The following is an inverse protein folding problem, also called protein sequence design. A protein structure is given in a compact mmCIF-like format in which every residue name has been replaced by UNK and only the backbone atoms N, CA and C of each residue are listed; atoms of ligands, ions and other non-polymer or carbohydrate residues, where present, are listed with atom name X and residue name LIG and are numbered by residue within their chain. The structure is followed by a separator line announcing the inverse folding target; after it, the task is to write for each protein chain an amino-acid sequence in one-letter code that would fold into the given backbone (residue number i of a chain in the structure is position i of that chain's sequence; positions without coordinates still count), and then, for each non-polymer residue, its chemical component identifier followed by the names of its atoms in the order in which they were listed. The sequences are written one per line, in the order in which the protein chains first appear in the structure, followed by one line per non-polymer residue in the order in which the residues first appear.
data_IF_760707397067
#
_entry.id   IF_760707397067
#
_cell.length_a   1.000
_cell.length_b   1.000
_cell.length_c   1.000
_cell.angle_alpha   90.00
_cell.angle_beta   90.00
_cell.angle_gamma   90.00
#
_symmetry.space_group_name_H-M   'P 1'
#
loop_
_entity.id
_entity.type
_entity.pdbx_description
1 polymer ?
#
# COMPACT_ATOMS: atom_id res chain seq x y z
N UNK A 1 -13.43 26.19 6.04
CA UNK A 1 -13.24 27.35 5.40
C UNK A 1 -11.29 27.34 4.77
N UNK A 2 -11.74 28.17 3.64
CA UNK A 2 -10.12 28.12 2.97
C UNK A 2 -10.23 29.74 2.95
N UNK A 3 -9.17 30.18 2.90
CA UNK A 3 -8.75 31.67 2.77
C UNK A 3 -7.61 31.38 2.09
N UNK A 4 -7.58 32.36 1.27
CA UNK A 4 -6.22 32.04 -0.12
C UNK A 4 -5.99 33.41 -0.45
N UNK A 5 -4.94 33.97 -0.45
CA UNK A 5 -4.47 34.64 -2.15
C UNK A 5 -3.11 34.59 -2.70
N UNK A 6 -1.97 34.88 -3.75
CA UNK A 6 -1.32 34.55 -4.09
C UNK A 6 -0.13 33.55 -3.96
N UNK A 7 -0.05 33.87 -2.50
CA UNK A 7 1.27 33.46 -1.58
C UNK A 7 0.95 32.61 -0.91
N UNK A 8 -0.23 32.68 -0.26
CA UNK A 8 -0.73 31.75 0.98
C UNK A 8 -2.15 31.35 1.03
N UNK A 9 -1.88 29.79 1.04
CA UNK A 9 -3.23 29.39 1.66
C UNK A 9 -3.46 28.90 2.82
N UNK A 10 -4.55 28.71 3.44
CA UNK A 10 -4.96 28.08 4.68
C UNK A 10 -6.38 27.43 4.50
N UNK A 11 -6.24 26.48 4.64
CA UNK A 11 -7.25 25.27 4.91
C UNK A 11 -7.13 24.89 6.17
N UNK A 12 -9.21 24.89 6.93
CA UNK A 12 -8.97 24.69 8.14
C UNK A 12 -10.64 23.90 8.24
N UNK A 13 -10.39 22.84 8.25
CA UNK A 13 -11.62 21.95 8.58
C UNK A 13 -11.88 20.83 9.66
N UNK A 14 -13.25 20.29 9.80
CA UNK A 14 -13.23 19.44 11.08
C UNK A 14 -14.62 18.69 10.44
N UNK A 15 -14.65 17.50 11.11
CA UNK A 15 -15.48 16.21 11.13
C UNK A 15 -16.24 15.89 12.06
N UNK A 16 -17.58 15.88 12.22
CA UNK A 16 -18.24 15.24 13.28
C UNK A 16 -18.48 13.92 12.78
N UNK A 17 -18.73 13.06 13.37
CA UNK A 17 -19.40 11.58 13.40
C UNK A 17 -19.31 10.87 14.51
N UNK A 18 -21.04 10.39 14.17
CA UNK A 18 -21.63 9.22 15.54
C UNK A 18 -22.00 7.94 14.41
N UNK A 19 -20.89 6.62 15.16
CA UNK A 19 -21.38 5.49 14.70
C UNK A 19 -21.67 4.81 15.87
N UNK A 20 -22.19 3.56 15.39
CA UNK A 20 -23.95 2.97 16.54
C UNK A 20 -22.58 2.00 17.40
N UNK A 21 -21.40 1.86 16.89
CA UNK A 21 -20.67 0.80 17.52
C UNK A 21 -19.67 1.45 18.64
N UNK A 22 -19.69 3.19 18.68
CA UNK A 22 -18.98 4.40 19.41
C UNK A 22 -19.51 4.94 19.99
N UNK A 23 -19.52 5.38 21.54
CA UNK A 23 -20.53 5.93 22.19
C UNK A 23 -20.37 7.30 22.26
N UNK A 24 -18.84 7.39 21.59
CA UNK A 24 -18.96 9.09 21.23
C UNK A 24 -19.12 9.25 20.36
N UNK A 25 -19.07 11.01 20.49
CA UNK A 25 -18.77 11.78 18.74
C UNK A 25 -17.51 11.65 18.53
N UNK A 26 -16.93 11.46 17.53
CA UNK A 26 -15.86 11.86 17.28
C UNK A 26 -15.41 12.57 16.17
N UNK A 27 -14.20 13.85 16.79
CA UNK A 27 -14.15 14.43 15.78
C UNK A 27 -12.76 14.57 15.16
N UNK A 28 -13.30 14.92 14.15
CA UNK A 28 -11.84 14.96 12.88
C UNK A 28 -11.12 16.16 12.41
N UNK A 29 -10.16 16.86 12.73
CA UNK A 29 -9.73 17.78 12.29
C UNK A 29 -8.91 18.23 11.61
N UNK A 30 -8.77 19.19 10.73
CA UNK A 30 -7.75 18.96 9.46
C UNK A 30 -7.24 20.25 9.34
N UNK A 31 -6.13 21.15 9.08
CA UNK A 31 -5.31 21.94 8.36
C UNK A 31 -4.24 21.84 7.71
N UNK A 32 -4.82 22.93 6.95
CA UNK A 32 -3.60 22.71 5.48
C UNK A 32 -2.90 24.49 5.40
N UNK A 33 -1.80 24.19 5.69
CA UNK A 33 -0.93 25.61 5.07
C UNK A 33 -0.24 25.90 3.96
N UNK A 34 -0.18 26.36 3.06
CA UNK A 34 0.02 26.40 1.70
C UNK A 34 0.80 28.16 1.78
N UNK A 35 2.16 27.93 1.19
CA UNK A 35 3.22 29.16 1.06
C UNK A 35 3.98 28.99 -0.03
N UNK A 36 3.85 30.22 -1.17
CA UNK A 36 4.53 30.26 -2.78
C UNK A 36 5.36 31.52 -2.80
N UNK A 37 6.27 30.61 -2.14
CA UNK A 37 7.31 32.10 -1.81
C UNK A 37 7.81 32.44 -3.27
N UNK A 38 7.49 31.90 -4.23
CA UNK A 38 7.61 32.35 -6.33
C UNK A 38 6.53 31.35 -6.88
N UNK A 39 6.23 31.90 -7.48
CA UNK A 39 4.84 30.96 -8.89
C UNK A 39 5.77 29.81 -8.86
N UNK A 40 7.00 28.88 -8.82
CA UNK A 40 7.21 28.00 -9.34
C UNK A 40 7.69 26.70 -7.77
N UNK A 41 7.57 27.52 -6.75
CA UNK A 41 7.52 26.87 -5.52
C UNK A 41 6.53 26.92 -4.62
N UNK A 42 5.85 25.17 -4.32
CA UNK A 42 4.87 25.21 -3.40
C UNK A 42 5.14 24.96 -2.08
N UNK A 43 5.30 25.62 -0.85
CA UNK A 43 5.50 24.43 0.04
C UNK A 43 4.17 24.52 0.92
N UNK A 44 3.91 23.33 1.41
CA UNK A 44 3.12 23.03 2.32
C UNK A 44 3.08 22.31 3.52
N UNK A 45 2.09 22.77 4.59
CA UNK A 45 2.16 21.90 6.10
C UNK A 45 1.07 21.38 6.11
N UNK A 46 0.65 20.34 6.28
CA UNK A 46 -0.86 19.50 6.57
C UNK A 46 -0.41 19.24 7.67
N UNK A 47 -1.83 18.50 8.53
CA UNK A 47 -2.57 18.18 9.43
C UNK A 47 -3.63 17.64 9.24
N UNK A 48 -3.61 15.83 9.74
CA UNK A 48 -5.26 15.65 9.66
C UNK A 48 -5.35 14.52 10.54
N UNK A 49 -6.52 14.57 11.25
CA UNK A 49 -6.98 13.47 11.74
C UNK A 49 -8.14 12.30 11.56
N UNK A 50 -7.56 11.05 11.81
CA UNK A 50 -8.79 9.71 11.11
C UNK A 50 -9.33 9.06 12.11
N UNK A 51 -10.14 8.25 11.72
CA UNK A 51 -10.55 7.19 12.88
C UNK A 51 -11.05 6.18 11.87
N UNK A 52 -10.85 4.59 12.92
CA UNK A 52 -11.38 3.75 11.81
C UNK A 52 -12.73 3.14 13.34
N UNK A 53 -14.04 2.86 12.99
CA UNK A 53 -14.95 2.60 13.68
C UNK A 53 -14.59 0.88 14.02
N UNK A 54 -14.97 0.50 15.27
CA UNK A 54 -14.89 -1.03 15.09
C UNK A 54 -15.70 -1.87 14.27
N UNK A 55 -15.05 -2.88 13.64
CA UNK A 55 -15.61 -4.02 12.69
C UNK A 55 -15.05 -5.13 12.99
N UNK A 56 -16.10 -6.44 13.18
CA UNK A 56 -15.99 -7.27 12.96
C UNK A 56 -15.20 -8.33 11.69
N UNK A 57 -15.36 -7.51 10.61
CA UNK A 57 -15.57 -8.54 9.43
C UNK A 57 -14.47 -8.01 8.49
N UNK A 58 -13.79 -6.77 9.07
CA UNK A 58 -12.82 -5.60 7.77
C UNK A 58 -11.22 -6.84 7.03
N UNK A 59 -10.95 -6.93 7.93
CA UNK A 59 -9.50 -7.70 7.23
C UNK A 59 -9.10 -9.09 7.36
N UNK A 60 -10.09 -9.71 8.29
CA UNK A 60 -9.73 -10.95 9.20
C UNK A 60 -10.95 -12.17 8.45
N UNK A 61 -11.63 -11.72 7.60
CA UNK A 61 -12.87 -12.63 6.29
C UNK A 61 -11.98 -13.20 5.71
N UNK A 62 -10.48 -13.66 5.80
CA UNK A 62 -9.51 -15.05 5.55
C UNK A 62 -9.38 -16.64 5.98
N UNK A 63 -9.95 -17.12 5.16
CA UNK A 63 -9.95 -18.83 5.37
C UNK A 63 -8.67 -18.70 5.33
N UNK A 64 -8.69 -18.59 6.88
CA UNK A 64 -6.49 -19.22 7.33
C UNK A 64 -6.04 -20.60 7.16
N UNK A 65 -7.20 -21.55 6.85
CA UNK A 65 -6.47 -22.73 6.48
C UNK A 65 -7.70 -23.16 5.50
N UNK A 66 -7.50 -24.02 4.17
CA UNK A 66 -8.54 -24.78 3.49
C UNK A 66 -8.41 -25.82 4.16
N UNK A 67 -10.15 -26.61 4.66
CA UNK A 67 -10.00 -27.45 5.13
C UNK A 67 -9.46 -27.67 7.06
N UNK A 68 -9.26 -26.27 7.46
CA UNK A 68 -8.66 -25.90 9.17
C UNK A 68 -10.55 -25.29 9.63
N UNK A 69 -10.25 -25.29 11.26
CA UNK A 69 -11.18 -25.33 11.77
C UNK A 69 -11.52 -23.42 11.44
N UNK A 70 -12.86 -23.02 11.27
CA UNK A 70 -12.96 -21.60 11.27
C UNK A 70 -13.06 -20.86 12.78
N UNK A 71 -12.13 -20.19 12.75
CA UNK A 71 -12.33 -19.17 13.95
C UNK A 71 -13.40 -17.95 13.91
N UNK A 72 -14.11 -17.46 14.86
CA UNK A 72 -14.94 -16.56 15.01
C UNK A 72 -14.47 -15.61 15.41
N UNK A 73 -14.84 -13.99 14.59
CA UNK A 73 -14.12 -13.01 15.54
C UNK A 73 -15.19 -12.55 16.30
N UNK A 74 -14.76 -12.37 17.77
CA UNK A 74 -15.94 -11.42 18.64
C UNK A 74 -14.97 -10.16 18.93
N UNK A 75 -16.09 -8.79 18.98
CA UNK A 75 -15.06 -7.59 19.47
C UNK A 75 -15.37 -7.85 21.17
N UNK A 76 -14.37 -7.14 21.74
CA UNK A 76 -13.75 -6.76 23.09
C UNK A 76 -15.08 -5.85 23.17
N UNK A 77 -15.93 -5.93 24.64
CA UNK A 77 -17.04 -5.27 25.29
C UNK A 77 -16.69 -3.75 25.56
N UNK A 78 -15.40 -3.50 25.45
CA UNK A 78 -14.72 -1.68 25.45
C UNK A 78 -14.23 -1.92 23.95
N UNK A 79 -14.26 -2.08 22.97
CA UNK A 79 -13.40 -1.89 21.87
C UNK A 79 -13.89 -0.44 21.44
N UNK A 80 -13.14 0.25 21.44
CA UNK A 80 -12.80 1.70 21.08
C UNK A 80 -11.94 1.63 19.48
N UNK A 81 -12.62 2.95 19.17
CA UNK A 81 -12.12 3.50 17.97
C UNK A 81 -11.00 3.56 17.51
N UNK A 82 -10.09 3.30 16.58
CA UNK A 82 -8.50 3.37 15.91
C UNK A 82 -8.28 4.67 15.63
N UNK A 83 -7.53 5.21 16.02
CA UNK A 83 -7.18 6.98 15.84
C UNK A 83 -6.02 7.09 15.01
N UNK A 84 -6.27 8.18 14.09
CA UNK A 84 -4.91 8.35 13.34
C UNK A 84 -4.26 9.56 13.76
N UNK A 85 -3.35 10.65 13.69
CA UNK A 85 -3.18 11.86 13.24
C UNK A 85 -1.74 11.96 12.74
N UNK A 86 -2.25 12.53 11.50
CA UNK A 86 -1.06 12.50 10.38
C UNK A 86 -0.67 13.97 9.93
N UNK A 87 0.78 14.31 10.15
CA UNK A 87 1.19 15.20 9.84
C UNK A 87 2.22 15.51 8.79
N UNK A 88 2.43 15.95 7.91
CA UNK A 88 3.36 15.77 6.29
C UNK A 88 3.32 17.80 6.29
N UNK A 89 5.16 17.68 5.71
CA UNK A 89 5.72 19.23 5.11
C UNK A 89 5.80 18.27 3.73
N UNK A 90 5.66 19.11 2.69
CA UNK A 90 6.48 18.97 1.47
C UNK A 90 6.75 20.42 0.91
N UNK A 91 8.15 20.27 -0.33
CA UNK A 91 7.83 20.94 -1.07
C UNK A 91 7.95 20.62 -2.67
N UNK A 92 6.89 21.59 -3.26
CA UNK A 92 7.05 21.49 -4.64
C UNK A 92 7.27 22.26 -5.49
N UNK A 93 8.76 21.77 -6.49
CA UNK A 93 9.05 23.01 -7.48
C UNK A 93 9.25 22.68 -8.77
N UNK A 94 9.12 23.69 -9.52
CA UNK A 94 8.76 23.34 -10.91
C UNK A 94 9.72 24.49 -11.58
N UNK A 95 10.75 23.51 -12.69
CA UNK A 95 11.51 24.42 -13.46
C UNK A 95 11.34 24.47 -14.94
N UNK A 96 11.53 25.32 -15.72
CA UNK A 96 11.74 25.39 -17.14
C UNK A 96 13.29 25.79 -17.47
N UNK A 97 13.84 24.96 -18.48
CA UNK A 97 14.87 25.15 -18.49
C UNK A 97 14.82 25.03 -20.81
N UNK A 98 15.00 25.74 -21.20
CA UNK A 98 14.83 25.50 -22.53
C UNK A 98 13.72 24.44 -22.91
N UNK A 99 14.14 23.75 -23.74
CA UNK A 99 13.11 22.83 -24.26
C UNK A 99 12.77 21.86 -22.78
N UNK A 100 13.08 21.70 -21.83
CA UNK A 100 12.75 20.82 -20.60
C UNK A 100 12.13 21.69 -19.79
N UNK A 101 10.82 20.71 -19.22
CA UNK A 101 9.76 20.62 -17.94
C UNK A 101 10.46 19.98 -16.95
N UNK A 102 10.75 20.14 -15.46
CA UNK A 102 10.95 19.66 -14.33
C UNK A 102 9.98 19.92 -12.96
N UNK A 103 9.89 18.73 -12.62
CA UNK A 103 8.99 19.34 -11.17
C UNK A 103 9.68 17.95 -10.41
N UNK A 104 9.73 18.52 -9.27
CA UNK A 104 10.51 17.45 -8.23
C UNK A 104 9.74 18.16 -7.08
N UNK A 105 9.56 17.38 -6.28
CA UNK A 105 8.27 16.89 -5.22
C UNK A 105 9.19 16.19 -4.01
N UNK A 106 9.38 16.72 -2.92
CA UNK A 106 9.98 16.47 -1.09
C UNK A 106 8.87 16.05 -0.69
N UNK A 107 8.61 15.51 -0.06
CA UNK A 107 7.62 15.25 1.13
C UNK A 107 8.14 14.31 2.30
N UNK A 108 8.05 14.72 3.59
CA UNK A 108 7.78 14.57 4.82
C UNK A 108 7.03 13.72 5.61
N UNK A 109 6.69 12.85 6.04
CA UNK A 109 5.86 12.70 6.38
C UNK A 109 5.81 11.61 7.98
N UNK A 110 4.74 11.90 8.49
CA UNK A 110 4.27 10.67 10.03
C UNK A 110 3.11 10.69 10.64
N UNK A 111 2.38 9.36 11.03
CA UNK A 111 1.85 9.17 10.91
C UNK A 111 1.69 8.53 12.23
N UNK A 112 0.63 9.04 13.40
CA UNK A 112 0.39 8.09 15.04
C UNK A 112 -0.81 7.54 15.02
N UNK A 113 -0.54 6.21 14.88
CA UNK A 113 -1.83 5.22 15.67
C UNK A 113 -1.90 5.10 17.02
N UNK A 114 -3.31 5.44 17.34
CA UNK A 114 -3.56 5.04 18.82
C UNK A 114 -4.92 4.42 18.93
N UNK A 115 -4.72 3.48 19.80
CA UNK A 115 -5.81 2.06 19.89
C UNK A 115 -6.10 1.37 19.21
N UNK A 116 -5.02 0.61 18.29
CA UNK A 116 -4.20 -0.43 17.24
C UNK A 116 -5.37 -1.23 17.18
N UNK A 117 -6.20 -2.13 16.55
CA UNK A 117 -6.75 -3.04 16.56
C UNK A 117 -5.61 -4.89 16.40
N UNK A 118 -6.14 -5.10 17.68
CA UNK A 118 -4.87 -6.68 17.43
C UNK A 118 -6.24 -7.74 17.65
N UNK A 119 -5.87 -8.77 16.99
CA UNK A 119 -6.40 -9.88 17.24
C UNK A 119 -5.84 -10.90 18.11
N UNK A 120 -6.76 -10.89 19.29
CA UNK A 120 -5.64 -11.86 20.62
C UNK A 120 -6.06 -12.99 20.41
N UNK A 121 -5.89 -14.03 20.92
CA UNK A 121 -5.75 -15.53 20.83
C UNK A 121 -6.79 -16.06 20.52
N UNK A 122 -6.63 -16.82 19.76
CA UNK A 122 -8.16 -17.86 19.27
C UNK A 122 -7.97 -18.96 20.47
N UNK A 123 -9.18 -19.27 21.18
CA UNK A 123 -9.63 -20.03 21.94
C UNK A 123 -10.90 -20.48 22.37
N UNK A 124 -10.89 -21.86 22.55
CA UNK A 124 -12.12 -22.98 22.31
C UNK A 124 -13.27 -22.07 23.56
N UNK A 125 -14.33 -21.72 22.53
CA UNK A 125 -15.68 -21.44 23.60
C UNK A 125 -16.30 -22.36 24.30
N UNK A 126 -15.85 -23.81 24.14
CA UNK A 126 -16.66 -24.75 24.83
C UNK A 126 -17.63 -25.96 23.88
N UNK A 127 -18.20 -25.21 23.10
CA UNK A 127 -18.95 -25.45 21.52
C UNK A 127 -18.09 -26.45 20.54
N UNK A 128 -16.60 -26.04 20.52
CA UNK A 128 -15.91 -26.57 19.59
C UNK A 128 -15.63 -25.47 18.52
N UNK A 129 -15.78 -24.75 18.36
CA UNK A 129 -15.61 -23.46 18.07
C UNK A 129 -14.89 -22.13 18.71
N UNK A 130 -13.53 -22.34 17.77
CA UNK A 130 -12.27 -21.65 18.15
C UNK A 130 -12.81 -20.01 17.94
N UNK A 131 -12.48 -19.08 18.92
CA UNK A 131 -12.89 -17.51 18.84
C UNK A 131 -11.90 -16.60 19.00
N UNK A 132 -11.41 -15.58 18.26
CA UNK A 132 -10.50 -14.83 18.29
C UNK A 132 -11.39 -13.73 18.50
N UNK A 133 -10.61 -13.07 20.01
CA UNK A 133 -10.97 -11.24 20.50
C UNK A 133 -10.32 -10.46 19.28
N UNK A 134 -11.46 -9.51 18.71
CA UNK A 134 -10.59 -8.23 18.39
C UNK A 134 -10.67 -7.30 19.70
N UNK A 135 -9.49 -6.52 19.90
CA UNK A 135 -9.51 -5.52 20.99
C UNK A 135 -8.43 -4.39 20.48
N UNK A 136 -8.34 -3.16 21.28
CA UNK A 136 -7.04 -1.97 20.95
C UNK A 136 -6.08 -2.74 21.23
N UNK A 137 -5.12 -2.51 21.06
CA UNK A 137 -3.89 -2.93 21.00
C UNK A 137 -2.55 -1.31 21.32
N UNK A 138 -1.69 -1.59 21.20
CA UNK A 138 -0.31 -0.80 21.62
C UNK A 138 -0.68 0.43 20.14
N UNK A 139 0.18 1.77 20.51
CA UNK A 139 0.09 2.18 19.11
C UNK A 139 0.83 2.13 18.41
N UNK A 140 0.66 2.92 17.02
CA UNK A 140 1.62 2.59 16.04
C UNK A 140 2.50 4.03 15.46
N UNK A 141 3.62 3.69 14.90
CA UNK A 141 4.12 5.23 13.96
C UNK A 141 4.66 4.48 12.66
N UNK A 142 4.12 5.41 11.95
CA UNK A 142 4.92 5.58 10.49
C UNK A 142 5.57 6.82 10.00
N UNK A 143 6.81 7.03 9.56
CA UNK A 143 7.05 8.22 8.92
C UNK A 143 8.26 7.88 8.31
N UNK A 144 8.20 8.75 7.17
CA UNK A 144 9.19 8.71 6.07
C UNK A 144 9.55 10.31 5.20
N UNK A 145 10.44 9.74 4.23
CA UNK A 145 10.56 10.73 3.10
C UNK A 145 10.05 9.96 1.58
N UNK A 146 9.39 11.10 1.04
CA UNK A 146 8.90 10.57 -0.52
C UNK A 146 9.93 12.01 -1.28
N UNK A 147 10.34 11.15 -2.56
CA UNK A 147 10.91 11.96 -3.41
C UNK A 147 10.33 11.60 -4.86
N UNK A 148 9.66 12.67 -5.28
CA UNK A 148 8.79 12.47 -6.77
C UNK A 148 9.24 13.30 -7.88
N UNK A 149 10.22 12.94 -8.76
CA UNK A 149 10.71 13.39 -9.66
C UNK A 149 10.01 13.39 -11.69
N UNK A 150 9.56 14.33 -12.04
CA UNK A 150 9.23 14.37 -13.39
C UNK A 150 10.32 15.64 -14.27
N UNK A 151 10.21 15.07 -15.61
CA UNK A 151 10.68 15.59 -16.41
C UNK A 151 10.05 15.15 -17.54
N UNK A 152 9.96 16.36 -18.37
CA UNK A 152 9.31 16.24 -19.55
C UNK A 152 10.47 16.84 -20.92
N UNK A 153 10.92 16.63 -22.27
CA UNK A 153 11.46 17.13 -23.10
C UNK A 153 10.69 17.39 -24.58
N UNK A 154 10.05 18.64 -24.49
CA UNK A 154 9.06 18.93 -25.87
C UNK A 154 8.23 18.18 -25.59
N UNK A 155 7.30 17.51 -26.55
CA UNK A 155 6.35 16.60 -26.38
C UNK A 155 6.85 15.12 -26.63
N UNK A 156 8.31 14.81 -26.65
CA UNK A 156 9.09 13.62 -27.16
C UNK A 156 9.28 12.64 -26.20
N UNK A 157 9.51 12.99 -25.01
CA UNK A 157 9.78 12.15 -23.76
C UNK A 157 9.00 13.04 -22.53
N UNK A 158 8.33 11.91 -22.07
CA UNK A 158 8.39 12.30 -19.95
C UNK A 158 8.63 11.16 -19.39
N UNK A 159 9.25 11.41 -18.32
CA UNK A 159 9.84 10.60 -17.25
C UNK A 159 9.00 10.87 -15.96
N UNK A 160 8.82 10.38 -15.09
CA UNK A 160 8.32 10.27 -13.85
C UNK A 160 8.62 8.89 -12.96
N UNK A 161 9.42 9.71 -11.91
CA UNK A 161 9.79 8.67 -11.10
C UNK A 161 9.97 8.92 -9.01
N UNK A 162 9.18 7.95 -8.67
CA UNK A 162 9.01 8.05 -7.26
C UNK A 162 9.98 7.21 -6.69
N UNK A 163 10.52 7.84 -5.00
CA UNK A 163 10.66 6.76 -3.97
C UNK A 163 10.26 7.18 -2.74
N UNK A 164 10.14 6.38 -1.80
CA UNK A 164 9.57 6.57 -0.55
C UNK A 164 10.48 5.66 0.53
N UNK A 165 10.96 6.13 1.24
CA UNK A 165 12.14 6.16 2.15
C UNK A 165 10.92 5.64 3.63
N UNK A 166 10.55 4.66 4.33
CA UNK A 166 9.58 4.71 5.38
C UNK A 166 10.30 3.83 6.47
N UNK A 167 9.49 4.18 7.84
CA UNK A 167 9.71 3.14 9.08
C UNK A 167 8.59 3.21 9.73
N UNK A 168 8.14 2.11 9.81
CA UNK A 168 6.64 1.45 10.49
C UNK A 168 6.71 0.62 12.07
N UNK A 169 6.45 1.35 12.76
CA UNK A 169 6.35 0.12 13.83
C UNK A 169 5.47 0.76 15.14
N UNK A 170 5.36 -0.41 15.74
CA UNK A 170 4.69 -0.74 16.54
C UNK A 170 5.38 -0.15 17.81
N UNK A 171 4.66 1.16 18.78
CA UNK A 171 5.29 1.25 20.07
C UNK A 171 6.21 0.25 20.82
N UNK A 172 5.15 -1.15 21.14
CA UNK A 172 5.24 -2.33 21.82
C UNK A 172 5.84 -3.31 21.04
N UNK A 173 6.44 -3.90 21.19
CA UNK A 173 6.73 -5.41 20.05
C UNK A 173 5.21 -5.93 20.21
N UNK A 174 4.85 -6.50 19.16
CA UNK A 174 4.11 -7.26 19.09
C UNK A 174 3.54 -8.84 19.05
N UNK A 175 3.13 -10.02 19.59
CA UNK A 175 2.92 -10.77 19.44
C UNK A 175 1.72 -11.22 18.49
N UNK A 176 2.27 -11.87 17.33
CA UNK A 176 0.68 -12.19 16.75
C UNK A 176 0.22 -13.59 17.03
N UNK A 177 1.66 -14.52 17.72
CA UNK A 177 1.25 -16.09 17.27
C UNK A 177 1.62 -15.94 18.80
N UNK A 178 2.02 -17.44 19.50
CA UNK A 178 2.58 -17.69 21.12
C UNK A 178 4.02 -17.82 20.45
N UNK A 179 4.09 -18.78 19.53
CA UNK A 179 5.32 -19.32 18.98
C UNK A 179 5.95 -18.55 18.44
N UNK A 180 5.57 -17.41 18.20
CA UNK A 180 6.34 -16.58 17.17
C UNK A 180 6.78 -15.20 18.17
N UNK A 181 7.93 -14.76 17.56
CA UNK A 181 9.02 -13.66 18.05
C UNK A 181 8.34 -12.60 18.05
N UNK A 182 8.40 -11.93 19.21
CA UNK A 182 7.50 -10.42 19.20
C UNK A 182 8.45 -9.17 18.41
N UNK A 183 8.00 -8.85 17.62
CA UNK A 183 8.16 -7.80 16.79
C UNK A 183 7.38 -6.64 16.91
N UNK A 184 8.68 -5.56 16.72
CA UNK A 184 8.02 -3.78 16.72
C UNK A 184 7.78 -3.34 15.17
N UNK A 185 7.93 -4.34 14.35
CA UNK A 185 7.95 -3.50 12.76
C UNK A 185 6.76 -3.79 12.42
N UNK A 186 6.27 -3.19 11.59
CA UNK A 186 4.42 -3.57 11.25
C UNK A 186 5.17 -4.89 9.95
N UNK A 187 3.94 -5.75 10.31
CA UNK A 187 4.30 -6.54 9.67
C UNK A 187 3.61 -6.04 7.80
N UNK A 188 3.54 -6.94 6.59
CA UNK A 188 3.46 -6.61 4.98
C UNK A 188 3.92 -5.21 4.91
N UNK A 189 4.71 -4.10 5.37
CA UNK A 189 5.07 -2.84 5.57
C UNK A 189 6.58 -2.88 4.77
N UNK A 190 6.83 -2.67 3.37
CA UNK A 190 8.22 -2.67 3.05
C UNK A 190 8.77 -1.11 3.66
N UNK A 191 10.03 -0.96 4.11
CA UNK A 191 10.69 0.22 4.42
C UNK A 191 10.99 1.11 3.08
N UNK A 192 11.22 0.50 1.54
CA UNK A 192 11.70 1.28 0.85
C UNK A 192 10.63 0.88 -0.61
N UNK A 193 10.01 1.63 -1.01
CA UNK A 193 9.13 1.30 -2.33
C UNK A 193 9.27 2.60 -3.45
N UNK A 194 9.03 2.14 -4.48
CA UNK A 194 9.27 2.86 -5.37
C UNK A 194 8.37 2.87 -6.91
N UNK A 195 8.50 3.73 -7.43
CA UNK A 195 8.10 3.23 -9.21
C UNK A 195 8.53 4.35 -10.31
N UNK A 196 8.44 3.68 -11.56
CA UNK A 196 8.90 4.70 -12.53
C UNK A 196 7.87 4.47 -13.78
N UNK A 197 7.89 5.71 -14.53
CA UNK A 197 7.31 5.82 -15.87
C UNK A 197 7.68 6.12 -16.72
N UNK A 198 8.58 5.97 -18.12
CA UNK A 198 9.01 6.81 -18.85
C UNK A 198 7.98 6.30 -20.54
N UNK A 199 7.92 7.55 -21.15
CA UNK A 199 6.97 7.44 -22.03
C UNK A 199 7.66 8.24 -23.06
N UNK A 200 8.03 8.03 -24.30
CA UNK A 200 8.98 8.16 -25.52
C UNK A 200 7.93 7.75 -26.85
N UNK A 201 7.89 9.30 -27.44
CA UNK A 201 6.86 9.21 -28.79
C UNK A 201 8.12 9.66 -29.76
N UNK A 202 9.27 9.38 -30.57
CA UNK A 202 10.42 9.58 -30.75
C UNK A 202 9.64 10.40 -32.47
N UNK A 203 8.82 9.33 -32.75
CA UNK A 203 8.15 9.97 -34.31
C UNK A 203 6.35 9.94 -33.45
N UNK A 204 5.68 10.66 -34.59
CA UNK A 204 4.00 10.95 -34.21
C UNK A 204 3.25 9.62 -33.95
N UNK A 205 3.58 8.49 -34.83
CA UNK A 205 3.15 7.56 -35.08
C UNK A 205 2.94 6.09 -34.00
N UNK A 206 4.31 6.75 -33.30
CA UNK A 206 4.98 5.76 -32.08
C UNK A 206 4.84 5.95 -30.79
N UNK A 207 5.00 5.43 -30.11
CA UNK A 207 4.41 5.39 -28.46
C UNK A 207 5.33 4.22 -27.83
N UNK A 208 6.60 4.55 -27.47
CA UNK A 208 6.91 3.29 -26.01
C UNK A 208 7.23 3.81 -24.79
N UNK A 209 6.05 3.22 -23.94
CA UNK A 209 5.94 3.38 -22.55
C UNK A 209 6.91 2.19 -22.02
N UNK A 210 7.84 2.72 -20.77
CA UNK A 210 8.51 1.63 -19.41
C UNK A 210 7.40 2.44 -18.63
N UNK A 211 7.30 1.24 -17.49
CA UNK A 211 7.18 1.13 -16.04
C UNK A 211 7.86 -0.05 -15.57
N UNK A 212 7.69 0.88 -14.40
CA UNK A 212 8.27 -0.02 -13.19
C UNK A 212 7.87 0.36 -12.04
N UNK A 213 8.10 -0.60 -10.92
CA UNK A 213 7.70 -0.86 -9.67
C UNK A 213 9.06 -1.79 -8.68
N UNK A 214 9.41 -1.18 -7.66
CA UNK A 214 10.13 -1.38 -7.04
C UNK A 214 9.27 -1.65 -5.65
N UNK A 215 9.53 -2.70 -5.11
CA UNK A 215 9.10 -3.18 -3.74
C UNK A 215 10.21 -3.63 -2.64
N UNK A 216 10.81 -3.28 -1.59
CA UNK A 216 11.89 -3.37 -1.00
C UNK A 216 11.18 -4.60 0.27
N UNK A 217 12.29 -5.06 0.44
CA UNK A 217 12.15 -6.03 1.64
C UNK A 217 10.90 -5.55 2.70
N UNK A 218 9.77 -6.79 3.02
CA UNK A 218 9.26 -6.20 4.45
C UNK A 218 8.83 -7.74 5.29
N UNK A 219 8.60 -7.58 6.36
CA UNK A 219 8.23 -8.73 7.37
C UNK A 219 7.21 -9.71 6.86
N UNK A 220 6.53 -10.72 7.22
CA UNK A 220 5.31 -11.14 6.76
C UNK A 220 5.20 -12.57 8.27
N UNK A 221 4.12 -12.39 8.14
CA UNK A 221 3.94 -13.49 8.91
C UNK A 221 3.29 -15.23 8.25
N UNK A 222 3.81 -15.91 8.68
CA UNK A 222 3.98 -17.42 8.56
C UNK A 222 3.68 -18.42 9.41
N UNK A 223 2.24 -19.29 8.82
CA UNK A 223 2.29 -20.27 9.63
C UNK A 223 3.17 -21.71 8.91
N UNK A 224 4.14 -22.28 9.10
CA UNK A 224 5.02 -23.43 8.81
C UNK A 224 4.20 -24.66 9.28
N UNK A 225 3.38 -25.20 8.89
CA UNK A 225 2.99 -26.68 8.78
C UNK A 225 3.99 -27.74 8.48
N UNK A 226 4.29 -28.37 9.30
CA UNK A 226 5.56 -28.98 9.27
C UNK A 226 4.84 -30.38 8.63
N UNK A 227 5.29 -31.14 7.57
CA UNK A 227 4.38 -32.02 7.12
C UNK A 227 4.65 -33.67 7.99
N UNK A 228 5.97 -33.72 9.04
CA UNK A 228 6.18 -34.99 9.46
C UNK A 228 5.20 -34.91 10.62
N UNK A 229 4.36 -33.69 10.90
CA UNK A 229 3.04 -34.07 12.21
C UNK A 229 1.80 -34.31 11.33
N UNK A 230 1.72 -34.20 10.07
CA UNK A 230 0.86 -34.40 9.52
C UNK A 230 -0.12 -35.76 9.77
N UNK A 231 0.10 -36.92 10.97
CA UNK A 231 -0.80 -37.40 10.71
C UNK A 231 -2.27 -37.74 10.60
N UNK A 232 -2.82 -38.83 9.97
CA UNK A 232 -4.63 -38.66 9.62
C UNK A 232 -4.97 -38.67 10.85
N UNK A 233 -5.53 -37.17 10.94
CA UNK A 233 -6.84 -37.24 12.21
C UNK A 233 -6.38 -36.63 13.42
N UNK A 234 -4.41 -36.12 13.43
CA UNK A 234 -4.39 -35.16 14.75
C UNK A 234 -4.41 -33.86 13.97
N UNK A 235 -4.65 -32.25 14.26
CA UNK A 235 -4.68 -31.26 13.80
C UNK A 235 -2.99 -31.48 13.96
N UNK A 236 -1.97 -31.13 12.80
CA UNK A 236 -0.52 -30.80 12.04
C UNK A 236 -0.57 -29.54 13.75
N UNK A 237 1.16 -29.43 14.40
CA UNK A 237 1.97 -28.37 14.63
C UNK A 237 2.32 -27.25 14.05
N UNK A 238 2.09 -26.53 14.29
CA UNK A 238 2.30 -25.29 13.39
C UNK A 238 3.05 -24.12 14.23
N UNK A 239 4.08 -23.65 13.55
CA UNK A 239 5.21 -23.09 13.83
C UNK A 239 4.80 -21.80 13.03
N UNK A 240 4.94 -20.39 14.32
CA UNK A 240 4.73 -19.25 13.72
C UNK A 240 6.18 -18.50 13.29
N UNK A 241 6.34 -18.50 12.15
CA UNK A 241 7.42 -17.36 12.01
C UNK A 241 7.02 -16.26 11.46
N UNK A 242 8.34 -15.20 11.54
CA UNK A 242 8.49 -14.05 11.22
C UNK A 242 9.63 -13.83 9.71
N UNK A 243 8.84 -14.00 8.24
CA UNK A 243 9.63 -14.19 7.44
C UNK A 243 9.94 -13.05 6.72
N UNK A 244 10.99 -12.64 6.24
CA UNK A 244 11.71 -11.26 5.86
C UNK A 244 11.79 -11.50 4.05
N UNK A 245 10.79 -10.88 3.54
CA UNK A 245 11.04 -11.19 2.29
C UNK A 245 11.96 -10.80 1.00
N UNK A 246 12.06 -11.25 -0.38
CA UNK A 246 13.30 -11.27 -1.49
C UNK A 246 12.57 -9.35 -1.40
N UNK A 247 13.30 -9.08 -2.22
CA UNK A 247 12.63 -7.63 -3.29
C UNK A 247 12.38 -7.74 -4.54
N UNK A 248 11.63 -6.87 -5.08
CA UNK A 248 10.34 -7.34 -5.89
C UNK A 248 11.16 -6.36 -6.93
N UNK A 249 10.79 -6.25 -8.15
CA UNK A 249 11.43 -5.51 -9.39
C UNK A 249 10.29 -5.63 -10.62
N UNK A 250 9.04 -5.22 -10.37
CA UNK A 250 7.93 -5.49 -12.11
C UNK A 250 8.66 -4.51 -13.08
N UNK A 251 9.26 -5.06 -14.08
CA UNK A 251 9.24 -4.13 -15.54
C UNK A 251 8.22 -4.63 -16.63
N UNK A 252 7.38 -3.59 -16.97
CA UNK A 252 6.65 -3.81 -18.20
C UNK A 252 7.41 -2.38 -19.08
N UNK A 253 6.89 -2.68 -20.68
CA UNK A 253 7.18 -2.87 -21.66
C UNK A 253 6.09 -2.50 -22.10
N UNK A 254 5.29 -1.21 -23.03
CA UNK A 254 4.76 -1.45 -24.27
C UNK A 254 5.09 -0.40 -25.17
N UNK A 255 4.61 -1.21 -26.33
CA UNK A 255 4.64 -0.38 -27.81
C UNK A 255 3.54 0.02 -28.33
N UNK A 256 3.27 0.87 -29.20
CA UNK A 256 2.03 1.29 -29.81
C UNK A 256 2.20 2.15 -30.87
N UNK A 257 1.43 2.12 -31.76
CA UNK A 257 1.48 2.44 -33.11
C UNK A 257 0.12 2.92 -33.78
N UNK A 258 0.13 4.42 -34.19
CA UNK A 258 -1.14 4.82 -35.22
C UNK A 258 -0.45 4.79 -36.17
N UNK A 259 -2.29 4.46 -36.97
CA UNK A 259 -2.17 4.01 -38.40
C UNK A 259 -3.40 4.72 -38.91
N UNK A 260 -2.84 6.15 -39.56
CA UNK A 260 -4.74 6.37 -40.57
C UNK A 260 -5.13 5.77 -41.40
N UNK A 261 -6.44 5.01 -40.94
CA UNK A 261 -6.52 4.14 -41.95
C UNK A 261 -7.67 5.02 -42.92
N UNK A 262 -8.43 6.07 -42.39
CA UNK A 262 -8.95 7.15 -43.57
C UNK A 262 -9.25 8.29 -42.82
N UNK A 263 -9.71 9.15 -43.35
CA UNK A 263 -9.65 10.56 -43.36
C UNK A 263 -9.93 10.83 -41.35
N UNK A 264 -10.99 9.82 -41.22
CA UNK A 264 -11.68 10.05 -39.46
C UNK A 264 -11.74 8.63 -38.81
N UNK A 265 -10.87 8.00 -39.21
CA UNK A 265 -10.50 6.02 -38.96
C UNK A 265 -9.32 6.51 -38.10
N UNK A 266 -8.80 6.28 -37.10
CA UNK A 266 -7.17 5.90 -36.62
C UNK A 266 -7.05 4.57 -36.11
N UNK A 267 -6.66 3.68 -36.08
CA UNK A 267 -6.05 2.32 -36.08
C UNK A 267 -4.50 2.34 -35.28
N UNK A 268 -5.06 1.93 -33.96
CA UNK A 268 -3.70 1.60 -33.07
C UNK A 268 -3.92 0.40 -32.85
N UNK A 269 -2.28 0.03 -33.24
CA UNK A 269 -1.78 -1.72 -32.78
C UNK A 269 -1.25 -1.60 -31.32
N UNK A 270 -1.30 -1.86 -30.63
CA UNK A 270 -0.33 -2.49 -29.11
C UNK A 270 -0.34 -3.46 -28.52
N UNK A 271 0.93 -3.88 -27.71
CA UNK A 271 1.74 -5.10 -27.57
C UNK A 271 2.65 -4.16 -26.58
N UNK A 272 3.32 -5.54 -25.51
CA UNK A 272 4.01 -5.18 -24.69
C UNK A 272 4.17 -6.68 -23.36
N UNK A 273 5.12 -6.73 -23.33
CA UNK A 273 5.47 -7.57 -21.83
C UNK A 273 5.47 -6.78 -20.19
N UNK A 274 4.83 -7.72 -19.88
CA UNK A 274 4.45 -7.19 -18.15
C UNK A 274 5.49 -7.94 -17.46
N UNK A 275 6.49 -7.39 -15.97
CA UNK A 275 6.90 -8.72 -15.29
C UNK A 275 8.49 -9.17 -16.26
N UNK A 276 9.12 -8.15 -16.81
CA UNK A 276 9.55 -8.96 -17.98
C UNK A 276 10.69 -9.72 -17.16
N UNK A 277 11.17 -9.24 -16.10
CA UNK A 277 12.55 -9.87 -15.04
C UNK A 277 11.59 -11.52 -14.17
N UNK A 278 10.35 -11.35 -14.30
CA UNK A 278 9.58 -12.22 -13.90
C UNK A 278 9.85 -12.58 -12.24
N UNK A 279 9.90 -10.90 -11.54
CA UNK A 279 9.73 -10.80 -9.98
C UNK A 279 8.52 -10.84 -9.49
N UNK A 280 8.41 -11.79 -8.79
CA UNK A 280 6.82 -12.62 -8.24
C UNK A 280 7.47 -13.35 -6.92
N UNK A 281 6.30 -13.92 -6.49
CA UNK A 281 6.30 -14.55 -5.03
C UNK A 281 6.47 -15.96 -5.95
N UNK A 282 7.43 -16.91 -5.37
CA UNK A 282 7.42 -18.17 -6.26
C UNK A 282 7.68 -19.31 -4.69
N UNK A 283 7.22 -18.92 -3.61
CA UNK A 283 7.32 -19.91 -2.48
C UNK A 283 6.24 -19.07 -2.45
N UNK A 284 5.38 -19.63 -2.82
CA UNK A 284 3.82 -20.34 -2.23
C UNK A 284 3.23 -21.65 -1.36
N UNK A 285 3.01 -21.76 -0.05
CA UNK A 285 2.55 -22.72 0.52
C UNK A 285 1.92 -23.73 -0.36
N UNK A 286 1.61 -24.93 -0.36
CA UNK A 286 1.00 -25.96 -1.60
C UNK A 286 0.19 -27.21 -0.69
N UNK A 287 -0.79 -27.57 -0.95
CA UNK A 287 -1.37 -28.64 -0.47
C UNK A 287 -2.24 -28.23 0.30
N UNK A 288 -2.68 -29.53 1.15
CA UNK A 288 -4.24 -29.01 1.69
C UNK A 288 -4.28 -28.20 2.86
N UNK A 289 -2.61 -28.40 3.64
CA UNK A 289 -2.69 -27.50 4.65
C UNK A 289 -2.03 -26.53 4.60
N UNK A 290 -1.29 -26.05 3.63
CA UNK A 290 -0.90 -25.09 3.20
C UNK A 290 -1.17 -23.45 4.23
N UNK A 291 -0.43 -22.32 4.16
CA UNK A 291 -0.94 -21.00 5.03
C UNK A 291 -1.51 -20.28 3.87
N UNK A 292 -2.60 -19.96 3.49
CA UNK A 292 -3.16 -19.36 2.98
C UNK A 292 -3.20 -17.80 2.38
N UNK A 293 -2.64 -17.78 4.02
CA UNK A 293 -2.32 -15.94 4.38
C UNK A 293 -0.93 -15.76 4.05
N UNK A 294 -0.27 -16.76 3.44
CA UNK A 294 1.42 -16.76 2.57
C UNK A 294 1.25 -16.24 1.93
N UNK A 295 0.63 -14.93 1.37
CA UNK A 295 0.91 -14.00 0.17
C UNK A 295 1.33 -12.84 -0.14
N UNK A 296 2.35 -12.29 -0.03
CA UNK A 296 3.16 -11.15 -0.13
C UNK A 296 3.85 -10.62 -1.24
N UNK A 297 4.32 -11.08 -1.85
CA UNK A 297 4.29 -10.25 -3.15
C UNK A 297 3.52 -10.67 -4.59
N UNK A 298 4.23 -10.07 -5.88
CA UNK A 298 3.32 -10.14 -6.97
C UNK A 298 3.00 -11.08 -7.19
N UNK A 299 1.77 -11.91 -8.03
CA UNK A 299 1.80 -13.54 -8.21
C UNK A 299 1.61 -13.42 -9.30
N UNK A 300 1.76 -12.55 -10.37
CA UNK A 300 1.44 -12.95 -12.29
C UNK A 300 3.17 -12.93 -12.66
N UNK A 301 3.48 -13.82 -13.08
CA UNK A 301 4.60 -14.28 -14.16
C UNK A 301 4.37 -13.07 -15.15
N UNK A 302 5.93 -13.37 -15.97
CA UNK A 302 5.70 -12.37 -17.09
C UNK A 302 4.79 -12.85 -18.10
N UNK A 303 3.75 -11.86 -18.44
CA UNK A 303 3.05 -11.55 -19.77
C UNK A 303 3.19 -10.81 -20.68
N UNK A 304 2.67 -11.35 -21.75
CA UNK A 304 2.55 -11.06 -23.10
C UNK A 304 0.98 -10.15 -23.43
N UNK A 305 1.08 -9.14 -23.87
CA UNK A 305 -0.01 -8.65 -24.25
C UNK A 305 -0.33 -7.56 -25.50
N UNK A 306 -1.46 -7.60 -26.56
CA UNK A 306 -1.64 -6.87 -27.62
C UNK A 306 -3.13 -6.92 -28.22
N UNK A 307 -3.70 -5.60 -28.75
CA UNK A 307 -4.14 -5.18 -28.75
C UNK A 307 -3.96 -3.72 -29.63
N UNK A 308 -5.88 -3.93 -29.97
CA UNK A 308 -6.27 -3.18 -31.16
C UNK A 308 -7.44 -1.93 -30.86
N UNK A 309 -6.88 -0.60 -30.78
CA UNK A 309 -8.08 0.40 -30.81
C UNK A 309 -8.33 0.94 -32.21
N UNK A 310 -9.42 1.58 -32.24
CA UNK A 310 -10.12 2.50 -33.04
C UNK A 310 -10.77 3.44 -32.68
N UNK A 311 -10.40 4.60 -33.29
CA UNK A 311 -11.34 5.77 -32.93
C UNK A 311 -11.37 6.53 -34.53
N UNK A 312 -12.87 6.74 -34.04
CA UNK A 312 -13.22 7.93 -35.78
C UNK A 312 -14.01 9.39 -34.85
#
# INVERSE_FOLDING_TARGET
NEWKNDRWGILIGGRLDKHNMVDNVIFSPRANLRFNPTQNINLRLSYSSGFRAPQAFDEDMHIENVGGTVAMIERAKDLKEEKSQSFSVSADMYHRFGAFQTNLLIEGFYTRLTDVFVLGKPYDRGDGILVKTRSNGPGAKVMGLTLEGKVAYLSILQIQAGLTLQRSRYDEPHKWHDDAPAEKKIFRTPDTYGYFTATCTPIKPLSIALSGTYTGRMLVQRMDITAENAELGKMPERKAEAIRTPRFFDLGVKLAYDFKLYKTVDLQLNGGVQNIFESYQKDFDRGANRDSGYIYGPSLPRSFFAGVKISY
#
